data_IF_804669352096
#
_entry.id   IF_804669352096
#
_cell.length_a   1.000
_cell.length_b   1.000
_cell.length_c   1.000
_cell.angle_alpha   90.00
_cell.angle_beta   90.00
_cell.angle_gamma   90.00
#
_symmetry.space_group_name_H-M   'P 1'
#
loop_
_entity.id
_entity.type
_entity.pdbx_description
1 polymer ?
#
# COMPACT_ATOMS: atom_id res chain seq x y z
N UNK A 1 -3.67 -20.74 -2.92
CA UNK A 1 -5.46 -19.90 -2.92
C UNK A 1 -4.36 -18.47 -2.39
N UNK A 2 -4.69 -17.40 -2.28
CA UNK A 2 -4.40 -16.07 -1.61
C UNK A 2 -4.62 -16.33 -0.45
N UNK A 3 -3.91 -15.58 0.71
CA UNK A 3 -4.46 -15.62 2.29
C UNK A 3 -4.27 -14.78 2.38
N UNK A 4 -5.52 -14.19 3.39
CA UNK A 4 -5.48 -13.33 4.05
C UNK A 4 -4.04 -13.51 5.84
N UNK A 5 -3.05 -13.00 5.77
CA UNK A 5 -2.27 -13.23 6.48
C UNK A 5 -2.11 -12.08 7.76
N UNK A 6 -0.93 -12.23 8.43
CA UNK A 6 -0.77 -11.27 9.85
C UNK A 6 -1.08 -10.14 9.22
N UNK A 7 -0.26 -9.57 7.95
CA UNK A 7 0.09 -8.86 7.52
C UNK A 7 -0.98 -8.16 6.52
N UNK A 8 -2.03 -8.48 6.45
CA UNK A 8 -3.12 -7.82 5.83
C UNK A 8 -4.12 -7.25 7.01
N UNK A 9 -3.75 -7.69 8.41
CA UNK A 9 -4.42 -7.28 9.72
C UNK A 9 -3.99 -5.41 9.95
N UNK A 10 -4.96 -5.10 9.94
CA UNK A 10 -5.33 -3.75 10.64
C UNK A 10 -5.86 -3.08 11.74
N UNK A 11 -6.13 -4.35 12.25
CA UNK A 11 -6.46 -4.20 13.93
C UNK A 11 -7.62 -3.82 13.90
N UNK A 12 -8.68 -3.77 13.06
CA UNK A 12 -10.28 -2.80 13.24
C UNK A 12 -11.02 -4.59 13.05
N UNK A 13 -11.54 -4.72 14.16
CA UNK A 13 -11.92 -5.98 14.04
C UNK A 13 -13.05 -6.55 13.01
N UNK A 14 -13.87 -5.09 12.44
CA UNK A 14 -14.88 -5.29 11.54
C UNK A 14 -14.61 -5.38 10.18
N UNK A 15 -13.36 -4.29 10.18
CA UNK A 15 -12.70 -4.62 8.83
C UNK A 15 -11.84 -5.55 8.32
N UNK A 16 -11.15 -5.97 9.36
CA UNK A 16 -10.17 -7.46 9.23
C UNK A 16 -11.04 -8.66 9.13
N UNK A 17 -12.17 -8.35 9.26
CA UNK A 17 -13.36 -9.66 8.85
C UNK A 17 -13.86 -9.34 7.32
N UNK A 18 -14.11 -7.81 7.41
CA UNK A 18 -14.27 -7.82 6.32
C UNK A 18 -13.01 -8.54 4.75
N UNK A 19 -11.89 -7.91 5.36
CA UNK A 19 -10.93 -8.12 4.33
C UNK A 19 -10.85 -9.92 4.09
N UNK A 20 -11.03 -10.83 5.03
CA UNK A 20 -11.18 -12.08 4.34
C UNK A 20 -12.10 -12.64 3.83
N UNK A 21 -13.50 -11.76 4.09
CA UNK A 21 -14.32 -12.12 3.53
C UNK A 21 -13.65 -11.63 1.83
N UNK A 22 -13.41 -10.78 1.67
CA UNK A 22 -12.91 -10.24 -0.02
C UNK A 22 -12.26 -11.57 -0.37
N UNK A 23 -11.02 -11.57 0.67
CA UNK A 23 -9.73 -12.78 0.12
C UNK A 23 -10.66 -14.33 -0.07
N UNK A 24 -11.87 -14.34 0.84
CA UNK A 24 -12.31 -16.00 0.34
C UNK A 24 -13.60 -15.86 -1.11
N UNK A 25 -13.94 -14.63 -1.18
CA UNK A 25 -14.76 -14.72 -2.32
C UNK A 25 -14.27 -14.94 -3.82
N UNK A 26 -13.09 -14.10 -3.42
CA UNK A 26 -12.34 -14.22 -5.11
C UNK A 26 -11.11 -15.61 -4.63
N UNK A 27 -11.18 -16.14 -3.69
CA UNK A 27 -10.46 -17.46 -3.96
C UNK A 27 -11.42 -18.76 -4.06
N UNK A 28 -12.76 -18.80 -3.83
CA UNK A 28 -13.87 -19.66 -4.51
C UNK A 28 -13.77 -19.25 -6.31
N UNK A 29 -13.91 -18.37 -6.32
CA UNK A 29 -13.95 -17.93 -7.97
C UNK A 29 -12.33 -18.37 -8.66
N UNK A 30 -11.50 -18.27 -7.92
CA UNK A 30 -10.18 -18.80 -8.22
C UNK A 30 -10.36 -20.55 -8.41
N UNK A 31 -11.01 -20.88 -7.46
CA UNK A 31 -10.74 -22.66 -7.55
C UNK A 31 -12.19 -22.99 -8.59
N UNK A 32 -13.15 -22.32 -8.39
CA UNK A 32 -14.34 -22.79 -9.67
C UNK A 32 -13.80 -22.37 -11.21
N UNK A 33 -12.76 -21.81 -11.38
CA UNK A 33 -12.75 -21.48 -12.83
C UNK A 33 -11.63 -22.53 -12.84
N UNK A 34 -10.47 -23.25 -12.08
CA UNK A 34 -9.70 -24.57 -12.48
C UNK A 34 -10.80 -25.57 -13.07
N UNK A 35 -12.16 -25.49 -12.52
CA UNK A 35 -13.06 -26.77 -12.63
C UNK A 35 -13.77 -26.83 -13.46
N UNK A 36 -14.34 -25.88 -13.70
CA UNK A 36 -15.37 -25.43 -14.73
C UNK A 36 -15.69 -25.08 -16.41
N UNK A 37 -16.28 -25.32 -17.12
CA UNK A 37 -16.39 -24.89 -18.45
C UNK A 37 -17.16 -23.61 -18.37
N UNK A 38 -18.06 -23.90 -17.42
CA UNK A 38 -19.15 -22.08 -17.74
C UNK A 38 -18.37 -21.22 -16.75
N UNK A 39 -17.40 -20.35 -17.57
CA UNK A 39 -16.70 -19.23 -17.24
C UNK A 39 -18.12 -18.05 -17.07
N UNK A 40 -19.29 -18.26 -17.86
CA UNK A 40 -20.02 -16.87 -17.99
C UNK A 40 -21.05 -17.07 -16.53
N UNK A 41 -20.94 -17.88 -16.17
CA UNK A 41 -22.41 -18.13 -14.90
C UNK A 41 -21.53 -17.79 -13.69
N UNK A 42 -20.15 -18.45 -13.81
CA UNK A 42 -19.06 -17.87 -12.38
C UNK A 42 -18.74 -16.25 -12.62
N UNK A 43 -17.97 -15.80 -13.50
CA UNK A 43 -18.06 -14.60 -13.88
C UNK A 43 -19.47 -13.48 -13.47
N UNK A 44 -20.47 -13.84 -13.78
CA UNK A 44 -21.47 -13.50 -13.40
C UNK A 44 -22.12 -13.92 -11.86
N UNK A 45 -21.57 -14.72 -11.39
CA UNK A 45 -22.22 -14.96 -10.03
C UNK A 45 -20.94 -14.33 -9.40
N UNK A 46 -19.44 -13.80 -9.50
CA UNK A 46 -18.25 -12.80 -8.99
C UNK A 46 -18.72 -11.45 -8.82
N UNK A 47 -19.16 -11.24 -9.97
CA UNK A 47 -19.23 -9.75 -10.26
C UNK A 47 -20.67 -9.05 -9.31
N UNK A 48 -21.42 -10.25 -9.25
CA UNK A 48 -22.79 -9.27 -8.63
C UNK A 48 -22.11 -9.60 -7.06
N UNK A 49 -21.93 -10.58 -6.35
CA UNK A 49 -21.73 -10.88 -4.75
C UNK A 49 -19.97 -9.88 -4.33
N UNK A 50 -19.43 -10.09 -5.30
CA UNK A 50 -18.22 -9.22 -5.08
C UNK A 50 -18.48 -7.79 -4.96
N UNK A 51 -19.34 -7.08 -6.19
CA UNK A 51 -19.72 -5.53 -6.08
C UNK A 51 -20.27 -5.12 -4.61
N UNK A 52 -21.54 -6.58 -4.53
CA UNK A 52 -22.21 -5.72 -3.14
C UNK A 52 -21.73 -5.88 -2.08
N UNK A 53 -20.81 -6.59 -1.85
CA UNK A 53 -19.72 -6.86 -0.69
C UNK A 53 -18.38 -5.73 -0.66
N UNK A 54 -17.65 -5.48 -1.85
CA UNK A 54 -16.90 -4.06 -2.06
C UNK A 54 -17.71 -3.13 -1.37
N UNK A 55 -18.91 -2.33 -2.18
CA UNK A 55 -19.31 -1.21 -1.61
C UNK A 55 -20.08 -1.56 -0.14
N UNK A 56 -20.28 -2.15 0.54
CA UNK A 56 -20.55 -2.19 1.67
C UNK A 56 -19.46 -2.51 3.05
N UNK A 57 -18.52 -3.11 2.37
CA UNK A 57 -17.06 -3.07 2.80
C UNK A 57 -16.41 -1.62 2.77
N UNK A 58 -16.39 -0.87 1.90
CA UNK A 58 -15.83 0.69 1.13
C UNK A 58 -16.82 1.42 2.40
N UNK A 59 -17.74 0.93 2.36
CA UNK A 59 -19.46 2.16 2.91
C UNK A 59 -18.75 2.33 4.51
N UNK A 60 -18.19 0.86 4.80
CA UNK A 60 -18.21 0.89 6.58
C UNK A 60 -16.58 1.49 7.11
N UNK A 61 -15.63 1.06 5.90
CA UNK A 61 -14.75 2.09 5.96
C UNK A 61 -14.20 3.25 6.59
N UNK A 62 -14.96 3.71 4.99
CA UNK A 62 -14.97 5.58 4.35
C UNK A 62 -15.68 6.08 6.10
N UNK A 63 -16.56 5.48 6.57
CA UNK A 63 -17.26 5.47 8.13
C UNK A 63 -16.50 5.79 9.39
N UNK A 64 -15.66 4.65 9.04
CA UNK A 64 -14.84 4.58 10.19
C UNK A 64 -13.76 5.58 9.94
N UNK A 65 -12.90 5.78 8.91
CA UNK A 65 -12.10 6.88 8.66
C UNK A 65 -12.85 8.09 8.59
N UNK A 66 -14.33 8.33 8.55
CA UNK A 66 -14.78 10.07 8.47
C UNK A 66 -14.86 9.73 10.01
N UNK A 67 -15.10 9.12 11.61
CA UNK A 67 -15.56 9.23 12.37
C UNK A 67 -14.02 9.56 13.20
N UNK A 68 -12.88 9.02 12.50
CA UNK A 68 -11.66 9.48 13.48
C UNK A 68 -10.89 10.52 12.82
N UNK A 69 -11.23 11.31 11.72
CA UNK A 69 -10.61 12.31 10.80
C UNK A 69 -9.79 12.08 10.08
N UNK A 70 -9.78 10.97 9.81
CA UNK A 70 -8.55 10.34 8.84
C UNK A 70 -8.22 11.08 8.12
N UNK A 71 -7.05 11.60 7.70
CA UNK A 71 -6.25 12.62 6.12
C UNK A 71 -6.17 11.81 5.02
N UNK A 72 -6.29 10.52 5.10
CA UNK A 72 -6.18 9.64 3.90
C UNK A 72 -7.88 9.21 3.30
N UNK A 73 -8.57 9.75 3.80
CA UNK A 73 -9.86 9.42 3.81
C UNK A 73 -10.55 9.82 1.98
N UNK A 74 -10.12 11.07 1.96
CA UNK A 74 -10.66 11.53 0.11
C UNK A 74 -9.10 10.71 -1.04
N UNK A 75 -8.57 10.17 -0.42
CA UNK A 75 -7.71 9.72 -1.55
C UNK A 75 -8.27 8.00 -1.70
N UNK A 76 -8.38 7.14 -0.20
CA UNK A 76 -8.79 5.84 -0.15
C UNK A 76 -10.63 6.25 -0.85
N UNK A 77 -11.09 6.67 -1.05
CA UNK A 77 -12.27 7.34 -1.94
C UNK A 77 -12.50 7.48 -2.88
N UNK A 78 -11.18 8.02 -3.76
CA UNK A 78 -10.88 8.19 -5.15
C UNK A 78 -10.44 6.34 -5.65
N UNK A 79 -9.74 5.67 -5.06
CA UNK A 79 -9.08 3.90 -4.89
C UNK A 79 -10.41 3.14 -4.79
N UNK A 80 -11.31 3.39 -4.08
CA UNK A 80 -12.72 2.79 -4.08
C UNK A 80 -13.40 3.40 -5.36
N UNK A 81 -14.19 4.60 -5.91
CA UNK A 81 -14.65 4.98 -6.77
C UNK A 81 -13.76 4.31 -8.19
N UNK A 82 -12.70 4.41 -8.46
CA UNK A 82 -11.52 3.40 -9.92
C UNK A 82 -12.00 1.78 -9.64
N UNK A 83 -11.70 1.35 -8.33
CA UNK A 83 -11.72 0.01 -8.44
C UNK A 83 -13.16 -0.28 -8.33
N UNK A 84 -14.68 0.23 -8.01
CA UNK A 84 -15.70 0.14 -8.84
C UNK A 84 -16.48 0.67 -9.96
N UNK A 85 -15.98 1.39 -10.75
CA UNK A 85 -15.33 1.99 -12.09
C UNK A 85 -14.89 0.45 -13.04
N UNK A 86 -13.90 -0.21 -12.15
CA UNK A 86 -13.26 -1.10 -13.09
C UNK A 86 -14.38 -2.40 -12.87
N UNK A 87 -14.71 -2.67 -11.90
CA UNK A 87 -15.44 -3.71 -11.83
C UNK A 87 -16.73 -3.30 -12.40
N UNK A 88 -17.61 -2.61 -12.59
CA UNK A 88 -18.22 -2.07 -13.26
C UNK A 88 -18.19 -2.45 -14.82
N UNK A 89 -17.24 -1.97 -15.36
CA UNK A 89 -17.03 -1.86 -16.80
C UNK A 89 -16.51 -2.95 -17.13
N UNK A 90 -16.18 -3.97 -16.42
CA UNK A 90 -15.57 -5.46 -16.86
C UNK A 90 -16.79 -6.49 -17.91
N UNK A 91 -16.26 -6.77 -19.27
CA UNK A 91 -17.21 -7.47 -19.96
C UNK A 91 -16.05 -8.24 -20.02
N UNK A 92 -17.06 -9.54 -19.96
CA UNK A 92 -16.58 -10.82 -20.29
C UNK A 92 -16.58 -11.00 -21.73
N UNK A 93 -14.63 -11.55 -22.05
CA UNK A 93 -14.76 -11.51 -23.58
C UNK A 93 -15.63 -12.75 -24.18
N UNK A 94 -16.78 -13.00 -24.71
CA UNK A 94 -17.23 -14.07 -25.04
C UNK A 94 -17.42 -14.90 -26.58
N UNK A 95 -16.23 -13.76 -26.95
CA UNK A 95 -15.84 -14.74 -28.46
C UNK A 95 -15.34 -16.12 -28.54
N UNK A 96 -14.37 -16.39 -27.56
CA UNK A 96 -14.65 -17.85 -27.72
C UNK A 96 -14.38 -18.62 -26.21
N UNK A 97 -14.68 -20.04 -26.00
CA UNK A 97 -14.46 -20.50 -24.39
C UNK A 97 -13.05 -19.54 -23.85
N UNK A 98 -12.05 -20.00 -24.19
CA UNK A 98 -10.54 -19.88 -24.49
C UNK A 98 -10.84 -18.50 -23.30
N UNK A 99 -10.63 -17.40 -24.56
CA UNK A 99 -11.32 -16.32 -24.65
C UNK A 99 -11.80 -15.49 -23.62
N UNK A 100 -13.21 -16.19 -22.99
CA UNK A 100 -13.64 -16.03 -21.91
C UNK A 100 -13.27 -16.70 -20.70
N UNK A 101 -12.49 -17.36 -20.92
CA UNK A 101 -11.73 -18.02 -19.81
C UNK A 101 -10.42 -16.85 -19.35
N UNK A 102 -9.93 -16.27 -20.17
CA UNK A 102 -8.43 -16.04 -20.52
C UNK A 102 -8.84 -14.34 -19.52
N UNK A 103 -9.66 -13.63 -19.84
CA UNK A 103 -10.67 -12.36 -19.78
C UNK A 103 -10.57 -12.29 -18.24
N UNK A 104 -11.71 -13.76 -17.69
CA UNK A 104 -12.00 -13.71 -16.23
C UNK A 104 -10.54 -14.02 -15.76
N UNK A 105 -9.58 -15.20 -15.86
CA UNK A 105 -8.33 -14.76 -15.06
C UNK A 105 -7.59 -13.95 -15.02
N UNK A 106 -7.20 -13.11 -16.03
CA UNK A 106 -7.48 -11.18 -16.17
C UNK A 106 -7.94 -10.58 -14.89
N UNK A 107 -9.29 -10.69 -14.98
CA UNK A 107 -10.09 -9.82 -13.85
C UNK A 107 -9.68 -10.27 -12.09
N UNK A 108 -9.14 -11.84 -12.15
CA UNK A 108 -8.90 -12.51 -11.16
C UNK A 108 -7.72 -11.92 -10.38
N UNK A 109 -6.71 -11.99 -11.61
CA UNK A 109 -5.32 -11.31 -11.08
C UNK A 109 -5.62 -9.83 -11.10
N UNK A 110 -6.18 -9.04 -11.41
CA UNK A 110 -6.86 -7.78 -11.20
C UNK A 110 -7.01 -7.41 -9.66
N UNK A 111 -8.34 -8.53 -9.52
CA UNK A 111 -8.66 -8.11 -8.13
C UNK A 111 -7.88 -9.08 -7.12
N UNK A 112 -7.00 -9.67 -6.95
CA UNK A 112 -5.84 -10.38 -6.30
C UNK A 112 -4.90 -9.01 -5.87
N UNK A 113 -4.35 -8.24 -7.29
CA UNK A 113 -3.33 -7.49 -7.28
C UNK A 113 -3.79 -6.17 -6.24
N UNK A 114 -4.98 -5.85 -6.56
CA UNK A 114 -5.65 -4.83 -6.39
C UNK A 114 -5.97 -4.74 -4.60
N UNK A 115 -6.48 -5.81 -4.19
CA UNK A 115 -6.89 -6.01 -3.01
C UNK A 115 -5.73 -6.11 -1.82
N UNK A 116 -4.81 -6.69 -2.32
CA UNK A 116 -3.16 -6.55 -1.42
C UNK A 116 -2.83 -5.61 -1.34
N UNK A 117 -2.53 -4.82 -2.32
CA UNK A 117 -1.75 -3.67 -2.92
C UNK A 117 -2.68 -2.14 -1.99
N UNK A 118 -4.17 -2.18 -1.98
CA UNK A 118 -5.33 -1.17 -1.37
C UNK A 118 -5.11 -1.90 0.05
N UNK A 119 -4.98 -2.86 0.62
CA UNK A 119 -4.67 -3.08 2.05
C UNK A 119 -3.31 -2.85 2.82
N UNK A 120 -2.50 -3.18 2.06
CA UNK A 120 -0.85 -2.92 2.18
C UNK A 120 -0.43 -1.46 1.95
N UNK A 121 -1.37 -0.98 0.95
CA UNK A 121 -0.55 0.82 1.02
C UNK A 121 -1.09 1.59 1.83
N UNK A 122 -2.16 1.30 1.67
CA UNK A 122 -3.76 2.42 1.88
C UNK A 122 -4.71 2.04 3.27
N UNK A 123 -4.74 0.53 3.48
CA UNK A 123 -5.90 0.51 4.76
C UNK A 123 -4.91 0.47 6.13
N UNK A 124 -3.78 -0.80 5.77
CA UNK A 124 -2.59 -0.41 7.20
C UNK A 124 -2.18 1.03 7.66
N UNK A 125 -2.92 2.01 6.84
CA UNK A 125 -2.59 3.13 7.09
C UNK A 125 -3.79 3.80 8.37
N UNK A 126 -4.78 3.43 8.08
CA UNK A 126 -5.75 4.03 8.48
C UNK A 126 -5.80 4.54 10.17
N UNK A 127 -5.89 5.39 10.61
CA UNK A 127 -5.69 5.47 12.24
C UNK A 127 -4.27 5.91 12.59
N UNK A 128 -3.47 5.96 11.63
CA UNK A 128 -1.93 5.87 11.78
C UNK A 128 -1.54 7.47 11.49
N UNK A 129 -1.94 8.20 11.10
CA UNK A 129 -1.10 9.28 11.02
C UNK A 129 -1.45 10.19 11.46
N UNK A 130 -2.50 10.13 12.08
CA UNK A 130 -2.55 11.43 13.63
C UNK A 130 -1.62 11.38 14.59
N UNK A 131 -0.92 10.14 14.55
CA UNK A 131 -0.15 10.12 16.01
C UNK A 131 0.99 10.93 15.41
N UNK A 132 1.16 11.72 14.34
CA UNK A 132 2.79 12.55 13.97
C UNK A 132 2.39 14.11 14.71
N UNK A 133 1.03 13.90 15.20
CA UNK A 133 0.80 15.59 15.87
C UNK A 133 0.77 15.69 17.38
N UNK A 134 1.81 15.64 18.19
CA UNK A 134 1.73 15.88 19.60
C UNK A 134 3.25 15.55 20.25
N UNK A 135 4.51 15.19 19.44
CA UNK A 135 5.23 14.84 19.94
C UNK A 135 6.24 15.84 19.86
N UNK A 136 7.40 16.22 21.05
CA UNK A 136 8.14 17.44 20.90
C UNK A 136 9.07 17.10 20.01
N UNK A 137 9.22 16.07 19.36
CA UNK A 137 10.49 15.42 19.04
C UNK A 137 10.41 15.67 16.95
N UNK A 138 11.10 15.89 16.46
CA UNK A 138 11.09 16.31 15.04
C UNK A 138 10.71 14.76 14.59
N UNK A 139 9.46 14.68 13.87
CA UNK A 139 9.14 13.04 12.96
C UNK A 139 9.58 13.24 11.73
N UNK A 140 10.47 13.70 11.35
CA UNK A 140 11.88 13.47 10.40
C UNK A 140 13.14 13.23 10.87
N UNK A 141 13.32 13.01 12.56
CA UNK A 141 14.45 12.49 12.70
C UNK A 141 14.51 11.18 13.01
N UNK A 142 15.29 10.37 12.42
CA UNK A 142 15.65 8.89 12.82
C UNK A 142 16.27 8.90 13.70
N UNK A 143 15.35 8.38 15.44
CA UNK A 143 15.73 8.25 16.72
C UNK A 143 16.26 6.35 16.57
N UNK A 144 16.62 6.20 18.45
CA UNK A 144 16.45 5.03 18.46
C UNK A 144 15.41 4.10 18.58
N UNK A 145 14.23 4.90 18.36
CA UNK A 145 12.62 4.54 17.83
C UNK A 145 12.63 3.52 16.38
N UNK A 146 13.74 3.53 15.66
CA UNK A 146 13.69 3.17 14.46
C UNK A 146 15.38 2.17 14.30
N UNK A 147 15.76 2.10 15.15
CA UNK A 147 17.18 1.28 14.92
C UNK A 147 16.76 -0.01 14.85
N UNK A 148 16.93 -0.70 14.09
CA UNK A 148 16.76 -2.25 13.65
C UNK A 148 18.21 -2.91 14.68
N UNK A 149 19.24 -2.27 14.66
CA UNK A 149 20.31 -3.11 15.14
C UNK A 149 20.97 -3.57 13.94
N UNK A 150 20.84 -3.73 12.70
CA UNK A 150 21.56 -3.68 11.79
C UNK A 150 21.97 -2.98 10.82
N UNK A 151 23.36 -2.71 10.78
CA UNK A 151 24.09 -1.30 10.81
C UNK A 151 23.82 -1.17 9.22
N UNK A 152 24.08 -1.83 8.18
CA UNK A 152 23.08 -1.64 7.07
C UNK A 152 21.80 -1.10 6.66
N UNK A 153 20.60 -1.66 7.32
CA UNK A 153 19.71 -1.43 7.29
C UNK A 153 19.21 0.15 7.99
N UNK A 154 19.91 -0.02 8.57
CA UNK A 154 19.73 1.32 9.88
C UNK A 154 20.68 2.43 9.29
N UNK A 155 21.32 2.54 8.23
CA UNK A 155 21.92 3.50 7.47
C UNK A 155 20.84 3.96 6.30
N UNK A 156 20.56 2.80 5.31
CA UNK A 156 19.85 3.13 4.86
C UNK A 156 18.18 3.48 5.23
N UNK A 157 17.97 3.23 6.17
CA UNK A 157 16.92 4.32 7.34
C UNK A 157 16.83 5.31 7.34
N UNK A 158 18.33 5.92 8.23
CA UNK A 158 18.68 7.26 8.09
C UNK A 158 18.39 8.30 6.99
N UNK A 159 18.71 6.87 5.58
CA UNK A 159 19.19 8.23 4.83
C UNK A 159 18.10 8.13 3.97
N UNK A 160 16.80 7.02 4.11
CA UNK A 160 15.63 7.61 3.80
C UNK A 160 14.91 8.93 4.34
N UNK A 161 14.63 9.04 5.70
CA UNK A 161 14.61 9.97 6.85
C UNK A 161 14.94 11.43 6.26
N UNK A 162 16.18 11.07 5.79
CA UNK A 162 16.91 12.54 5.24
C UNK A 162 16.87 12.96 4.01
N UNK A 163 15.86 12.26 3.10
CA UNK A 163 15.20 12.28 2.02
C UNK A 163 14.22 12.73 2.34
N UNK A 164 13.63 12.24 2.87
CA UNK A 164 11.97 13.05 3.29
C UNK A 164 12.03 13.80 4.03
N UNK A 165 13.05 14.69 4.62
CA UNK A 165 13.45 15.76 5.44
C UNK A 165 13.63 16.99 4.47
N UNK A 166 14.97 16.70 3.49
CA UNK A 166 14.98 17.14 2.75
C UNK A 166 13.34 17.94 1.58
N UNK A 167 12.96 16.86 1.47
CA UNK A 167 11.49 17.24 0.36
C UNK A 167 10.59 18.18 1.07
N UNK A 168 10.38 17.57 2.67
CA UNK A 168 9.04 18.42 3.47
C UNK A 168 10.03 19.97 3.89
N UNK A 169 11.13 20.19 4.02
CA UNK A 169 12.11 22.02 3.78
C UNK A 169 11.97 22.55 2.81
N UNK A 170 11.58 21.91 1.62
CA UNK A 170 11.50 22.27 0.03
C UNK A 170 10.14 22.88 -0.15
N UNK A 171 9.26 22.06 0.48
CA UNK A 171 7.55 22.09 0.41
C UNK A 171 7.52 23.31 0.96
N UNK A 172 7.86 23.46 2.21
CA UNK A 172 7.66 24.53 2.94
C UNK A 172 8.08 25.82 2.83
N UNK A 173 9.26 25.72 2.18
CA UNK A 173 9.74 26.81 1.20
C UNK A 173 9.07 27.92 0.63
N UNK A 174 8.49 28.63 1.45
CA UNK A 174 7.29 29.94 0.33
C UNK A 174 8.18 31.04 -0.41
N UNK A 175 9.77 30.74 -0.55
CA UNK A 175 10.73 31.92 -0.97
C UNK A 175 11.17 31.49 -2.40
N UNK A 176 10.87 30.17 -2.80
CA UNK A 176 11.56 29.53 -3.71
C UNK A 176 10.79 29.30 -5.26
N UNK A 177 10.88 30.34 -6.38
CA UNK A 177 9.69 30.39 -7.31
C UNK A 177 10.76 28.85 -7.96
N UNK A 178 9.77 28.31 -8.33
CA UNK A 178 10.02 26.88 -9.22
C UNK A 178 10.83 25.87 -8.56
N UNK A 179 10.57 25.52 -7.48
CA UNK A 179 10.64 24.53 -6.18
C UNK A 179 10.24 23.12 -6.50
N UNK A 180 9.01 23.05 -7.74
CA UNK A 180 8.47 21.51 -8.40
C UNK A 180 9.42 20.88 -8.62
N UNK A 181 10.50 21.19 -9.59
CA UNK A 181 10.94 20.19 -10.31
C UNK A 181 12.10 19.94 -9.16
N UNK A 182 12.68 20.92 -7.86
CA UNK A 182 13.47 19.76 -7.16
C UNK A 182 12.99 19.15 -6.50
N UNK A 183 11.11 18.83 -5.92
CA UNK A 183 10.73 18.41 -5.49
C UNK A 183 10.47 17.00 -5.67
N UNK A 184 9.69 17.36 -7.01
CA UNK A 184 10.20 15.82 -8.14
C UNK A 184 11.30 15.34 -8.54
N UNK A 185 12.58 16.07 -8.38
CA UNK A 185 13.68 15.22 -8.30
C UNK A 185 13.99 14.34 -6.87
N UNK A 186 13.10 15.08 -5.96
CA UNK A 186 13.47 14.42 -4.47
C UNK A 186 12.90 12.96 -4.40
N UNK A 187 11.51 13.65 -5.09
CA UNK A 187 10.39 12.36 -4.97
C UNK A 187 11.20 11.30 -6.18
N UNK A 188 11.90 11.19 -7.18
CA UNK A 188 12.38 10.12 -7.96
C UNK A 188 13.17 9.65 -6.94
N UNK A 189 14.49 10.72 -6.81
CA UNK A 189 15.74 10.04 -5.48
C UNK A 189 15.08 8.92 -4.21
N UNK A 190 13.70 9.52 -3.61
CA UNK A 190 13.10 9.19 -2.45
C UNK A 190 12.99 7.65 -3.21
N UNK A 191 11.79 7.63 -4.37
CA UNK A 191 11.48 6.61 -5.15
C UNK A 191 12.26 5.27 -5.45
N UNK A 192 13.67 5.94 -5.90
CA UNK A 192 14.83 4.97 -6.31
C UNK A 192 15.55 4.56 -5.23
N UNK A 193 16.06 5.17 -4.00
CA UNK A 193 16.72 4.89 -2.54
C UNK A 193 15.72 3.99 -1.68
N UNK A 194 14.21 3.63 -1.78
CA UNK A 194 13.34 3.29 -1.01
C UNK A 194 13.51 1.53 -2.03
N UNK A 195 13.57 1.66 -3.37
CA UNK A 195 13.46 0.26 -4.23
C UNK A 195 14.82 -0.26 -3.88
N UNK A 196 15.90 0.38 -3.63
CA UNK A 196 17.38 -0.10 -3.73
C UNK A 196 17.71 -0.64 -1.62
N UNK A 197 17.21 -0.14 -0.63
CA UNK A 197 16.79 -0.03 0.37
C UNK A 197 16.07 -1.65 0.24
N UNK A 198 14.88 -2.12 0.00
CA UNK A 198 14.22 -2.58 -0.18
C UNK A 198 14.52 -4.22 -0.61
N UNK A 199 15.55 -3.96 -1.94
CA UNK A 199 16.24 -5.21 -2.38
C UNK A 199 17.54 -5.70 -1.49
N UNK A 200 18.10 -4.94 -0.87
CA UNK A 200 19.35 -5.32 0.01
C UNK A 200 18.97 -5.57 1.23
N UNK A 201 17.82 -5.26 1.47
CA UNK A 201 16.58 -6.00 2.83
C UNK A 201 16.19 -7.78 2.43
N UNK A 202 15.83 -7.46 1.52
CA UNK A 202 15.68 -8.85 0.52
C UNK A 202 16.81 -9.59 0.36
N UNK A 203 17.48 -8.89 -0.51
CA UNK A 203 18.57 -10.42 -0.27
C UNK A 203 19.31 -10.63 1.13
N UNK A 204 18.81 -9.86 2.05
CA UNK A 204 19.39 -10.61 3.79
C UNK A 204 18.86 -11.20 4.10
N UNK A 205 17.63 -10.96 4.21
CA UNK A 205 16.23 -11.69 4.37
C UNK A 205 16.18 -13.51 3.79
N UNK A 206 16.52 -13.55 2.45
CA UNK A 206 16.80 -14.45 1.91
C UNK A 206 17.74 -15.01 1.96
N UNK A 207 18.98 -14.56 2.29
CA UNK A 207 20.44 -14.83 2.39
C UNK A 207 20.08 -15.88 4.10
N UNK A 208 19.56 -15.44 5.15
CA UNK A 208 18.63 -16.17 6.28
C UNK A 208 17.72 -17.03 6.41
N UNK A 209 17.30 -17.13 5.19
CA UNK A 209 16.14 -17.83 5.27
C UNK A 209 15.01 -17.16 6.11
N UNK A 210 14.77 -15.86 6.07
CA UNK A 210 13.71 -15.18 6.85
C UNK A 210 12.01 -16.00 6.50
N UNK A 211 11.71 -16.53 7.57
CA UNK A 211 10.23 -16.47 7.19
C UNK A 211 9.21 -15.90 7.16
N UNK A 212 9.05 -14.93 7.30
CA UNK A 212 8.28 -13.47 6.75
C UNK A 212 8.70 -13.03 5.21
N UNK A 213 9.62 -13.37 4.68
CA UNK A 213 9.98 -12.68 3.35
C UNK A 213 9.11 -12.50 2.21
N UNK A 214 8.18 -13.43 2.21
CA UNK A 214 7.30 -13.39 1.10
C UNK A 214 6.04 -12.23 1.51
N UNK A 215 5.81 -11.97 2.67
CA UNK A 215 4.88 -11.01 3.25
C UNK A 215 5.59 -9.51 3.20
N UNK A 216 6.92 -9.70 3.68
CA UNK A 216 7.74 -8.19 3.85
C UNK A 216 7.79 -7.56 2.09
N UNK A 217 7.99 -8.79 0.95
CA UNK A 217 8.04 -8.43 -0.48
C UNK A 217 7.14 -8.15 -0.76
N UNK A 218 5.48 -7.87 -0.36
CA UNK A 218 4.23 -7.69 -0.73
C UNK A 218 4.29 -6.67 -0.17
N UNK A 219 4.06 -5.73 0.81
CA UNK A 219 4.61 -5.23 1.57
C UNK A 219 5.26 -3.72 1.08
N UNK A 220 6.88 -4.23 0.43
CA UNK A 220 7.42 -3.44 -0.29
C UNK A 220 6.69 -3.27 -1.36
N UNK A 221 6.54 -4.21 -2.46
CA UNK A 221 5.74 -3.97 -3.47
C UNK A 221 4.35 -3.15 -3.49
N UNK A 222 4.07 -3.26 -2.70
CA UNK A 222 2.40 -1.97 -2.74
C UNK A 222 2.94 -0.85 -2.29
N UNK A 223 4.01 -0.33 -1.75
CA UNK A 223 4.21 1.11 -1.21
C UNK A 223 5.20 1.09 -2.60
N UNK A 224 5.88 0.58 -3.26
CA UNK A 224 6.68 1.04 -4.81
C UNK A 224 5.46 1.34 -5.90
N UNK A 225 4.05 0.64 -5.82
CA UNK A 225 3.51 0.58 -6.45
C UNK A 225 2.83 2.46 -6.27
N UNK A 226 2.56 1.82 -5.06
CA UNK A 226 1.37 3.87 -4.41
C UNK A 226 2.63 4.39 -4.82
N UNK A 227 3.91 4.45 -4.67
CA UNK A 227 4.62 5.56 -5.03
C UNK A 227 4.77 5.88 -6.62
N UNK A 228 4.15 5.16 -7.95
CA UNK A 228 3.99 5.31 -9.09
C UNK A 228 2.80 6.05 -9.50
N UNK A 229 1.68 5.48 -8.56
CA UNK A 229 0.46 5.38 -8.82
C UNK A 229 0.22 7.42 -8.39
N UNK A 230 1.25 7.82 -7.82
CA UNK A 230 1.31 9.17 -7.32
C UNK A 230 1.29 9.91 -8.64
N UNK A 231 0.36 10.46 -9.49
CA UNK A 231 0.62 11.03 -10.47
C UNK A 231 0.85 12.67 -10.76
N UNK A 232 1.94 12.82 -10.74
CA UNK A 232 3.20 13.62 -10.61
C UNK A 232 2.38 14.75 -11.57
N UNK A 233 1.79 14.32 -13.13
CA UNK A 233 1.71 15.02 -14.04
C UNK A 233 0.19 16.15 -13.95
N UNK A 234 -0.27 15.36 -12.72
CA UNK A 234 -1.59 16.63 -12.58
C UNK A 234 -1.59 17.28 -11.64
N UNK A 235 -0.13 17.29 -10.84
CA UNK A 235 0.21 19.10 -10.01
C UNK A 235 0.40 20.14 -10.68
N UNK A 236 0.57 19.73 -12.49
CA UNK A 236 0.62 21.42 -13.33
C UNK A 236 -0.71 21.90 -13.29
N UNK A 237 -1.70 21.50 -12.85
CA UNK A 237 -3.12 21.96 -13.53
C UNK A 237 -3.65 22.74 -12.31
N UNK A 238 -2.87 21.89 -10.75
CA UNK A 238 -3.58 22.43 -9.82
C UNK A 238 -2.80 23.64 -8.81
N UNK A 239 -2.83 24.85 -8.67
CA UNK A 239 -2.40 25.79 -8.77
C UNK A 239 -2.93 25.70 -7.35
N UNK A 240 -3.93 25.98 -7.04
CA UNK A 240 -4.74 26.23 -5.68
C UNK A 240 -4.87 25.16 -4.67
N UNK A 241 -3.95 23.68 -4.94
CA UNK A 241 -3.87 22.55 -4.24
C UNK A 241 -2.77 21.76 -4.26
N UNK A 242 -1.77 22.32 -4.69
CA UNK A 242 -0.72 21.80 -4.90
C UNK A 242 0.07 21.52 -3.76
N UNK A 243 0.72 22.39 -2.82
CA UNK A 243 1.23 22.47 -1.41
C UNK A 243 0.29 21.49 -0.30
N UNK A 244 -0.64 21.34 -0.38
CA UNK A 244 -1.51 20.38 0.30
C UNK A 244 -0.89 18.56 -0.21
N UNK A 245 -1.74 18.85 -0.76
CA UNK A 245 -0.83 17.33 -1.84
C UNK A 245 0.45 17.02 -1.54
N UNK A 246 0.87 17.68 -1.59
CA UNK A 246 2.58 17.39 -1.25
C UNK A 246 3.00 17.02 0.30
N UNK A 247 2.48 18.05 0.99
CA UNK A 247 2.54 17.79 2.57
C UNK A 247 1.46 16.12 2.70
N UNK A 248 0.74 16.54 2.39
CA UNK A 248 -0.20 14.79 2.63
C UNK A 248 0.85 13.29 2.18
N UNK A 249 1.30 13.75 1.11
CA UNK A 249 2.24 12.68 0.49
C UNK A 249 3.18 12.44 1.47
N UNK A 250 4.17 13.54 1.98
CA UNK A 250 4.73 13.33 2.81
C UNK A 250 4.97 13.06 3.97
N UNK A 251 3.67 13.16 4.77
CA UNK A 251 2.91 12.57 6.13
C UNK A 251 2.79 11.02 5.55
N UNK A 252 1.92 10.73 4.74
CA UNK A 252 1.69 9.15 3.96
C UNK A 252 3.05 8.75 3.54
N UNK A 253 4.22 8.81 3.23
CA UNK A 253 5.50 8.41 2.87
C UNK A 253 6.38 8.44 4.60
N UNK A 254 6.40 9.19 5.38
CA UNK A 254 6.99 8.94 6.85
C UNK A 254 6.12 8.45 7.80
N UNK A 255 4.87 8.18 7.46
CA UNK A 255 4.17 7.35 8.09
C UNK A 255 4.19 5.86 8.12
N UNK A 256 4.13 5.28 6.52
CA UNK A 256 4.54 4.46 5.98
C UNK A 256 6.07 4.36 6.40
N UNK A 257 7.21 4.90 5.83
CA UNK A 257 8.19 3.83 6.62
C UNK A 257 8.35 3.79 8.07
N UNK A 258 7.75 4.69 8.83
CA UNK A 258 7.77 4.57 10.37
C UNK A 258 7.19 3.53 11.16
N UNK A 259 5.90 3.47 10.18
CA UNK A 259 4.96 1.79 10.71
C UNK A 259 5.80 0.81 10.73
N UNK A 260 6.01 0.76 8.91
CA UNK A 260 7.06 -0.39 8.55
C UNK A 260 8.40 -1.29 9.12
N UNK A 261 8.86 -0.14 9.41
CA UNK A 261 10.38 0.05 10.83
C UNK A 261 9.85 -0.83 11.65
N UNK A 262 8.96 0.00 12.36
CA UNK A 262 8.30 -0.82 13.57
C UNK A 262 7.46 -2.35 13.61
N UNK A 263 6.83 -2.36 13.04
CA UNK A 263 6.22 -3.83 12.60
C UNK A 263 6.85 -4.75 11.96
N UNK A 264 7.96 -4.71 10.78
CA UNK A 264 8.49 -5.53 10.26
C UNK A 264 9.95 -5.73 10.52
N UNK A 265 10.39 -4.54 9.78
CA UNK A 265 12.23 -4.27 9.71
C UNK A 265 12.71 -4.58 11.62
N UNK A 266 12.41 -4.55 12.28
CA UNK A 266 12.16 -4.68 13.54
C UNK A 266 12.33 -6.32 14.18
N UNK A 267 11.81 -6.58 13.61
CA UNK A 267 11.43 -8.80 13.48
C UNK A 267 12.76 -9.20 13.13
N UNK A 268 13.29 -8.74 12.22
CA UNK A 268 14.84 -9.30 10.74
C UNK A 268 15.99 -9.30 12.16
N UNK A 269 16.02 -8.10 13.00
CA UNK A 269 17.16 -8.15 13.81
C UNK A 269 16.76 -9.34 15.03
N UNK A 270 15.51 -9.63 15.25
CA UNK A 270 14.90 -10.44 16.34
C UNK A 270 15.05 -11.46 15.79
N UNK A 271 15.08 -11.96 14.53
CA UNK A 271 15.30 -13.25 14.35
C UNK A 271 17.02 -13.77 13.93
N UNK A 272 17.67 -12.67 13.42
CA UNK A 272 19.06 -12.97 12.97
C UNK A 272 19.96 -13.36 14.77
N UNK A 273 18.96 -12.54 15.82
CA UNK A 273 19.77 -12.84 17.61
C UNK A 273 19.44 -14.18 17.46
N UNK A 274 17.96 -14.95 17.64
CA UNK A 274 17.69 -16.64 17.37
C UNK A 274 18.56 -17.55 17.08
N UNK A 275 18.98 -16.89 15.71
CA UNK A 275 19.87 -17.60 14.46
C UNK A 275 21.36 -17.86 15.65
N UNK A 276 21.55 -16.97 16.15
CA UNK A 276 23.06 -17.22 17.01
C UNK A 276 22.86 -17.55 18.04
N UNK A 277 21.59 -18.34 18.82
CA UNK A 277 21.67 -19.25 20.18
C UNK A 277 22.01 -20.68 19.51
#
# INVERSE_FOLDING_TARGET
MYEFTEDCMIHIPQIDEEHRKLFQIINDALSLVKTTEDISGIAQSLLLHLKDYANTHFAHEEAYMEQIHDPELPLQKKEHAEFAEKINSFILDKSSKEAARASFEELLSYLVRWLYHHILSSDMMIGKMSAVEGTSEDPFAFTDKYKTGIDLVDKEHRRLFEIIKETNDLIQNDLLHDKYDEIMRLLVKLKDYTQFHFADEEMLMEKMHYPELAAQKRAHTAFVERLVEIDLSELDDMDNNQQTYLLELIQFLLGWLSNHIIGMDKKIAVYMDEMKK
#
